data_IF_651807759373
#
_entry.id   IF_651807759373
#
_cell.length_a   1.000
_cell.length_b   1.000
_cell.length_c   1.000
_cell.angle_alpha   90.00
_cell.angle_beta   90.00
_cell.angle_gamma   90.00
#
_symmetry.space_group_name_H-M   'P 1'
#
loop_
_entity.id
_entity.type
_entity.pdbx_description
1 polymer ?
#
# COMPACT_ATOMS: atom_id res chain seq x y z
N UNK A 1 -10.59 3.82 -19.12
CA UNK A 1 -11.71 2.65 -19.40
C UNK A 1 -12.28 2.24 -18.28
N UNK A 2 -13.57 1.73 -18.60
CA UNK A 2 -14.68 1.45 -17.62
C UNK A 2 -14.81 0.00 -17.77
N UNK A 3 -14.97 -0.82 -16.99
CA UNK A 3 -15.38 -2.01 -16.79
C UNK A 3 -16.44 -2.44 -15.48
N UNK A 4 -17.53 -3.39 -15.77
CA UNK A 4 -18.59 -3.36 -15.39
C UNK A 4 -19.02 -4.78 -14.83
N UNK A 5 -18.89 -4.82 -13.70
CA UNK A 5 -18.94 -6.74 -12.90
C UNK A 5 -20.34 -6.80 -12.11
N UNK A 6 -20.98 -7.00 -12.32
CA UNK A 6 -22.41 -6.90 -11.93
C UNK A 6 -22.78 -5.67 -11.83
N UNK A 7 -22.86 -5.46 -10.04
CA UNK A 7 -23.01 -3.88 -9.70
C UNK A 7 -21.59 -3.11 -9.76
N UNK A 8 -20.13 -3.25 -9.56
CA UNK A 8 -19.44 -3.05 -9.22
C UNK A 8 -18.58 -2.23 -10.66
N UNK A 9 -18.53 -0.93 -10.85
CA UNK A 9 -17.97 -0.47 -11.54
C UNK A 9 -16.33 -0.14 -11.10
N UNK A 10 -15.38 -1.20 -12.28
CA UNK A 10 -14.15 -1.12 -12.36
C UNK A 10 -13.67 0.52 -13.30
N UNK A 11 -12.48 1.24 -12.88
CA UNK A 11 -12.23 2.18 -13.92
C UNK A 11 -10.55 2.22 -14.28
N UNK A 12 -10.27 1.77 -15.33
CA UNK A 12 -8.70 2.00 -15.23
C UNK A 12 -8.44 3.19 -15.35
N UNK A 13 -6.83 3.15 -14.78
CA UNK A 13 -6.76 4.73 -14.57
C UNK A 13 -5.07 4.29 -15.32
N UNK A 14 -4.94 5.62 -16.10
CA UNK A 14 -3.64 6.21 -16.69
C UNK A 14 -2.90 7.49 -16.38
N UNK A 15 -2.33 7.62 -15.18
CA UNK A 15 -1.69 8.89 -14.46
C UNK A 15 -0.82 8.68 -13.44
N UNK A 16 -0.92 9.64 -12.94
CA UNK A 16 0.37 9.60 -11.59
C UNK A 16 -0.74 8.96 -10.16
N UNK A 17 -0.51 7.71 -9.80
CA UNK A 17 -1.15 7.39 -8.73
C UNK A 17 -1.50 7.80 -7.66
N UNK A 18 -0.16 8.99 -7.16
CA UNK A 18 -0.64 9.61 -6.14
C UNK A 18 -1.57 11.04 -6.39
N UNK A 19 -2.58 10.84 -7.36
CA UNK A 19 -3.48 11.15 -7.80
C UNK A 19 -5.05 10.28 -6.95
N UNK A 20 -4.57 8.83 -7.21
CA UNK A 20 -5.82 8.12 -7.23
C UNK A 20 -5.89 7.65 -5.63
N UNK A 21 -4.69 7.69 -4.49
CA UNK A 21 -4.33 7.86 -3.30
C UNK A 21 -5.17 8.43 -2.61
N UNK A 22 -5.53 9.99 -3.07
CA UNK A 22 -6.29 11.06 -2.12
C UNK A 22 -7.19 10.78 -1.78
N UNK A 23 -7.85 9.85 -2.67
CA UNK A 23 -9.36 9.21 -2.55
C UNK A 23 -9.13 8.25 -2.19
N UNK A 24 -8.32 7.34 -1.54
CA UNK A 24 -8.35 5.87 -2.03
C UNK A 24 -8.66 5.64 -0.73
N UNK A 25 -9.78 4.51 0.30
CA UNK A 25 -10.58 4.16 1.34
C UNK A 25 -9.47 3.15 1.32
N UNK A 26 -9.20 2.14 0.98
CA UNK A 26 -7.88 1.41 0.81
C UNK A 26 -7.17 0.86 -0.56
N UNK A 27 -6.28 0.44 -0.52
CA UNK A 27 -5.51 -0.20 -1.70
C UNK A 27 -5.15 -1.83 -1.72
N UNK A 28 -5.92 -2.52 -2.81
CA UNK A 28 -5.22 -3.77 -2.53
C UNK A 28 -4.23 -4.13 -3.87
N UNK A 29 -3.13 -4.42 -3.14
CA UNK A 29 -1.77 -5.09 -3.67
C UNK A 29 -0.93 -5.83 -2.80
N UNK A 30 -0.61 -6.78 -4.16
CA UNK A 30 0.21 -7.63 -3.62
C UNK A 30 1.64 -7.72 -3.40
N UNK A 31 2.20 -6.30 -3.59
CA UNK A 31 3.87 -6.50 -3.14
C UNK A 31 4.31 -5.34 -3.85
N UNK A 32 5.47 -4.32 -3.67
CA UNK A 32 5.88 -3.37 -4.29
C UNK A 32 6.08 -2.33 -3.73
N UNK A 33 6.69 -0.97 -5.08
CA UNK A 33 6.74 0.55 -4.33
C UNK A 33 5.70 1.03 -4.18
N UNK A 34 4.76 0.50 -4.92
CA UNK A 34 3.24 1.19 -4.93
C UNK A 34 2.26 0.79 -4.00
N UNK A 35 2.16 -0.53 -3.06
CA UNK A 35 2.26 -0.91 -1.29
C UNK A 35 2.70 0.35 -0.65
N UNK A 36 4.03 0.96 -0.71
CA UNK A 36 5.03 1.78 0.20
C UNK A 36 4.74 3.14 0.00
N UNK A 37 3.92 3.49 -1.45
CA UNK A 37 3.70 4.88 -1.50
C UNK A 37 1.96 5.25 -1.21
N UNK A 38 1.28 3.88 -0.92
CA UNK A 38 0.18 4.15 -0.04
C UNK A 38 0.29 4.17 1.40
N UNK A 39 0.74 3.28 2.00
CA UNK A 39 0.89 3.18 3.34
C UNK A 39 1.74 4.75 3.91
N UNK A 40 2.72 4.68 3.19
CA UNK A 40 3.70 6.81 2.88
C UNK A 40 2.11 7.53 2.91
N UNK A 41 1.15 7.60 2.13
CA UNK A 41 0.24 8.06 1.97
C UNK A 41 -0.96 8.20 2.89
N UNK A 42 -0.70 7.30 3.53
CA UNK A 42 -1.96 6.93 4.95
C UNK A 42 -2.88 5.83 4.76
N UNK A 43 -2.70 5.25 3.49
CA UNK A 43 -3.68 4.77 2.76
C UNK A 43 -3.44 2.92 2.62
N UNK A 44 -4.35 2.49 3.75
CA UNK A 44 -4.52 0.84 4.24
C UNK A 44 -4.30 0.42 3.04
N UNK A 45 -3.01 -1.20 3.10
CA UNK A 45 -2.87 -1.74 2.45
C UNK A 45 -3.52 -3.26 2.77
N UNK A 46 -4.42 -3.68 1.65
CA UNK A 46 -4.47 -5.30 1.71
C UNK A 46 -3.73 -5.86 0.65
N UNK A 47 -3.16 -7.27 0.96
CA UNK A 47 -2.61 -8.21 0.02
C UNK A 47 -3.33 -9.45 0.35
N UNK A 48 -3.92 -10.27 -0.49
CA UNK A 48 -4.00 -11.67 -0.67
C UNK A 48 -3.35 -12.32 -0.13
N UNK A 49 -2.91 -13.62 0.29
CA UNK A 49 -2.36 -15.06 0.53
C UNK A 49 -2.51 -15.98 -0.54
N UNK A 50 -1.92 -15.37 -1.54
CA UNK A 50 -2.10 -16.27 -2.79
C UNK A 50 -0.61 -16.75 -3.09
N UNK A 51 -0.15 -17.78 -3.28
CA UNK A 51 1.19 -18.14 -2.99
C UNK A 51 1.58 -18.85 -4.56
N UNK A 52 1.17 -18.39 -5.30
CA UNK A 52 2.07 -18.27 -6.59
C UNK A 52 2.88 -18.06 -7.00
N UNK A 53 4.19 -18.89 -7.11
CA UNK A 53 5.78 -18.56 -7.51
C UNK A 53 6.20 -19.24 -5.82
N UNK A 54 7.44 -19.34 -5.77
CA UNK A 54 8.28 -19.93 -4.73
C UNK A 54 8.62 -18.35 -3.95
N UNK A 55 8.60 -17.42 -4.82
CA UNK A 55 9.28 -16.07 -3.65
C UNK A 55 8.00 -15.24 -3.31
N UNK A 56 7.01 -15.87 -3.77
CA UNK A 56 6.09 -14.80 -2.98
C UNK A 56 5.50 -14.69 -1.81
N UNK A 57 5.74 -15.78 -1.02
CA UNK A 57 5.66 -15.70 0.45
C UNK A 57 6.99 -14.85 1.32
N UNK A 58 7.96 -14.94 -0.01
CA UNK A 58 8.90 -13.85 0.50
C UNK A 58 8.62 -12.26 0.71
N UNK A 59 8.41 -12.10 -0.49
CA UNK A 59 7.99 -10.34 -0.71
C UNK A 59 7.23 -9.93 -0.06
N UNK A 60 5.98 -11.21 0.88
CA UNK A 60 5.05 -10.50 1.11
C UNK A 60 5.62 -10.50 2.99
N UNK A 61 6.27 -11.36 3.80
CA UNK A 61 6.91 -11.29 4.84
C UNK A 61 7.70 -10.23 4.93
N UNK A 62 8.44 -9.62 3.50
CA UNK A 62 9.56 -8.34 3.49
C UNK A 62 8.70 -7.47 3.53
N UNK A 63 7.72 -7.34 3.29
CA UNK A 63 6.30 -6.28 2.89
C UNK A 63 5.89 -5.97 4.22
N UNK A 64 5.37 -6.87 5.04
CA UNK A 64 4.70 -6.85 6.21
C UNK A 64 6.04 -6.23 7.73
N UNK A 65 7.19 -6.43 7.44
CA UNK A 65 8.50 -6.65 8.07
C UNK A 65 8.73 -4.48 7.82
N UNK A 66 8.08 -4.34 6.78
CA UNK A 66 8.60 -2.95 6.12
C UNK A 66 7.50 -2.16 6.60
N UNK A 67 6.26 -2.26 6.53
CA UNK A 67 5.15 -1.65 6.25
C UNK A 67 4.25 -2.03 7.91
N UNK A 68 4.46 -3.09 8.73
CA UNK A 68 3.92 -3.57 9.67
C UNK A 68 2.49 -3.66 9.64
N UNK A 69 1.59 -3.01 10.78
CA UNK A 69 -0.18 -3.40 10.46
C UNK A 69 -0.64 -2.42 9.64
N UNK A 70 -0.03 -1.27 8.72
CA UNK A 70 -0.47 -0.78 7.79
C UNK A 70 -0.50 -2.01 6.47
N UNK A 71 -0.47 -2.79 6.87
CA UNK A 71 -0.49 -4.20 5.64
C UNK A 71 -1.36 -5.11 6.03
N UNK A 72 -2.34 -5.59 6.22
CA UNK A 72 -3.66 -6.31 6.21
C UNK A 72 -2.89 -7.76 5.31
N UNK A 73 -2.93 -8.79 5.99
CA UNK A 73 -2.65 -10.21 4.71
C UNK A 73 -4.11 -10.73 4.62
N UNK A 74 -4.67 -11.10 4.04
CA UNK A 74 -6.43 -11.46 4.07
C UNK A 74 -6.13 -12.93 2.98
N UNK A 75 -7.18 -13.74 3.75
CA UNK A 75 -7.24 -15.26 2.65
C UNK A 75 -6.63 -15.19 1.06
N UNK A 76 -6.32 -16.28 0.41
CA UNK A 76 -6.02 -16.05 -0.85
C UNK A 76 -7.36 -16.10 -1.79
N UNK A 77 -8.09 -17.17 -1.18
CA UNK A 77 -9.29 -17.44 -1.58
C UNK A 77 -10.26 -16.49 -2.19
N UNK A 78 -10.97 -16.41 -2.93
CA UNK A 78 -11.90 -15.28 -3.33
C UNK A 78 -13.25 -14.45 -2.38
N UNK A 79 -13.79 -15.84 -1.99
CA UNK A 79 -14.97 -15.36 -1.24
C UNK A 79 -14.02 -14.72 0.27
N UNK A 80 -13.08 -15.41 0.85
CA UNK A 80 -12.37 -15.34 2.44
C UNK A 80 -11.67 -14.25 2.26
N UNK A 81 -10.88 -14.28 0.94
CA UNK A 81 -10.29 -12.62 1.03
C UNK A 81 -11.42 -11.51 0.65
N UNK A 82 -12.30 -11.55 -0.56
CA UNK A 82 -13.32 -10.49 0.06
C UNK A 82 -13.87 -10.47 1.45
N UNK A 83 -14.17 -10.96 2.21
CA UNK A 83 -14.50 -11.37 3.40
C UNK A 83 -13.54 -10.53 4.26
N UNK A 84 -12.43 -10.71 4.33
CA UNK A 84 -11.06 -10.43 4.84
C UNK A 84 -11.55 -8.38 4.71
N UNK A 85 -11.44 -8.19 3.30
CA UNK A 85 -11.60 -6.63 2.61
C UNK A 85 -12.49 -6.17 3.66
N UNK A 86 -13.77 -6.81 3.06
CA UNK A 86 -14.80 -6.05 4.20
C UNK A 86 -14.79 -5.92 5.37
N UNK A 87 -14.66 -6.75 5.96
CA UNK A 87 -14.12 -6.61 7.43
C UNK A 87 -13.22 -5.22 8.22
N UNK A 88 -12.09 -5.00 6.79
CA UNK A 88 -11.19 -4.05 6.87
C UNK A 88 -12.13 -2.71 6.68
N UNK A 89 -13.12 -2.53 5.64
CA UNK A 89 -13.57 -1.72 5.14
C UNK A 89 -14.88 -1.01 5.84
N UNK A 90 -15.60 -1.81 6.64
CA UNK A 90 -16.27 -1.73 7.60
C UNK A 90 -16.14 -1.50 9.31
N UNK A 91 -14.58 -2.04 9.27
CA UNK A 91 -13.82 -1.06 10.93
C UNK A 91 -12.94 -0.10 10.07
N UNK A 92 -13.61 1.11 10.73
CA UNK A 92 -12.94 2.63 10.72
C UNK A 92 -12.06 2.88 11.88
N UNK A 93 -12.05 1.95 12.53
CA UNK A 93 -11.06 2.70 14.16
C UNK A 93 -9.89 1.78 13.28
N UNK A 94 -9.71 0.67 12.89
CA UNK A 94 -8.40 -0.35 12.31
C UNK A 94 -7.81 0.69 10.99
N UNK A 95 -9.21 1.19 9.87
CA UNK A 95 -8.57 1.10 9.37
C UNK A 95 -7.66 2.70 9.14
N UNK A 96 -7.95 3.52 10.82
CA UNK A 96 -7.40 4.84 11.05
C UNK A 96 -6.07 4.35 11.49
N UNK A 97 -5.92 3.25 12.91
CA UNK A 97 -4.47 2.70 13.20
C UNK A 97 -3.55 2.10 12.17
N UNK A 98 -4.31 1.47 10.62
CA UNK A 98 -3.63 1.22 9.40
C UNK A 98 -2.96 2.84 8.99
N UNK A 99 -3.38 3.59 8.95
CA UNK A 99 -2.97 4.69 8.41
C UNK A 99 -2.16 5.33 8.72
N UNK A 100 -2.26 5.52 10.40
CA UNK A 100 -1.41 6.02 11.03
C UNK A 100 0.09 5.12 11.43
N UNK A 101 -0.28 3.91 11.29
CA UNK A 101 1.47 3.36 11.38
C UNK A 101 1.53 3.18 10.12
N UNK A 102 1.29 3.17 8.60
CA UNK A 102 1.93 3.41 7.35
C UNK A 102 2.60 4.74 7.74
N UNK A 103 1.96 5.93 7.80
CA UNK A 103 2.76 7.35 8.03
C UNK A 103 4.06 7.26 8.84
N UNK A 104 4.01 6.72 9.90
CA UNK A 104 5.00 6.56 11.28
C UNK A 104 6.11 5.63 10.63
N UNK A 105 5.54 4.85 9.71
CA UNK A 105 6.79 3.80 9.49
C UNK A 105 7.86 4.18 7.87
N UNK A 106 6.78 4.80 7.23
CA UNK A 106 7.91 5.40 6.29
C UNK A 106 8.06 6.94 6.23
N UNK A 107 7.54 7.46 7.30
CA UNK A 107 8.37 8.84 7.74
C UNK A 107 7.42 9.73 6.78
N UNK A 108 7.68 11.28 7.27
CA UNK A 108 7.31 12.25 6.33
C UNK A 108 7.80 12.10 5.06
N UNK A 109 7.01 13.01 4.10
CA UNK A 109 7.50 13.03 2.84
C UNK A 109 9.13 13.71 2.68
N UNK A 110 9.49 13.69 1.31
CA UNK A 110 10.40 14.86 1.40
C UNK A 110 11.87 14.00 0.94
N UNK A 111 11.70 12.32 1.12
CA UNK A 111 12.94 11.89 1.33
C UNK A 111 14.28 12.18 0.08
N UNK A 112 13.66 12.27 -0.73
CA UNK A 112 14.46 12.70 -1.80
C UNK A 112 15.30 13.71 -1.88
N UNK A 113 14.43 14.62 -1.21
CA UNK A 113 14.92 15.97 -1.21
C UNK A 113 16.04 16.15 -0.20
N UNK A 114 16.26 15.44 1.26
CA UNK A 114 17.30 15.20 1.74
C UNK A 114 18.27 14.06 1.30
N UNK A 115 18.06 13.36 0.50
CA UNK A 115 19.14 12.63 0.14
C UNK A 115 20.10 13.66 -0.97
N UNK A 116 19.11 14.07 -2.11
CA UNK A 116 19.71 14.99 -2.94
C UNK A 116 20.66 16.33 -1.97
N UNK A 117 20.10 16.72 -0.81
CA UNK A 117 20.60 18.06 -0.23
C UNK A 117 21.80 17.79 0.36
N UNK A 118 21.98 16.20 0.89
CA UNK A 118 22.94 15.26 1.43
C UNK A 118 24.08 15.15 0.13
N UNK A 119 23.73 15.29 -0.72
CA UNK A 119 25.15 15.02 -1.83
C UNK A 119 25.49 15.99 -2.40
N UNK A 120 24.96 17.31 -2.52
CA UNK A 120 25.20 18.73 -2.97
C UNK A 120 26.21 19.06 -1.59
N UNK A 121 25.78 18.63 -0.17
CA UNK A 121 26.72 19.02 0.88
C UNK A 121 28.03 18.21 0.64
N UNK A 122 27.89 17.03 0.65
CA UNK A 122 29.12 16.25 0.45
C UNK A 122 30.07 16.95 -0.79
N UNK A 123 29.48 17.25 -2.05
CA UNK A 123 30.21 17.60 -3.11
C UNK A 123 31.04 18.34 -2.98
N UNK A 124 30.56 19.43 -2.15
CA UNK A 124 31.08 20.77 -1.41
C UNK A 124 32.37 20.75 -0.38
N UNK A 125 32.62 19.66 -0.35
CA UNK A 125 33.81 18.89 0.76
C UNK A 125 34.55 18.23 0.19
N UNK A 126 34.88 18.43 -1.37
CA UNK A 126 35.59 17.78 -1.88
C UNK A 126 36.41 19.11 -2.62
#
# INVERSE_FOLDING_TARGET
SLYLYGRTVVRAWTGNPASLLKGATLVLGQAGTANEGAAAAGVPVVAFARDRGTKAPWYRRRQQGLLGEALAVVAGSAVEGARGVCDILDDPARRRQMSETGRARLGAGGAARRIADRIASLAKQS
#
